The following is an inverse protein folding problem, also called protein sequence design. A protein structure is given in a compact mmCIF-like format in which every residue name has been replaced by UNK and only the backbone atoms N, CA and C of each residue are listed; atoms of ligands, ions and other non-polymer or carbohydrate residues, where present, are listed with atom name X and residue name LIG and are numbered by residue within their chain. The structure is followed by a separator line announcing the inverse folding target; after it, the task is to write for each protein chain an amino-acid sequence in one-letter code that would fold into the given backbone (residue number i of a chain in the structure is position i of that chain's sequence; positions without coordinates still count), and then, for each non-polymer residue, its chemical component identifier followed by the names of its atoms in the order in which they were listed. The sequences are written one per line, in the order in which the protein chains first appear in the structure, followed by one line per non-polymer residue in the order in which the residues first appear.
data_IF_651445683100
#
_entry.id   IF_651445683100
#
_cell.length_a   1.000
_cell.length_b   1.000
_cell.length_c   1.000
_cell.angle_alpha   90.00
_cell.angle_beta   90.00
_cell.angle_gamma   90.00
#
_symmetry.space_group_name_H-M   'P 1'
#
loop_
_entity.id
_entity.type
_entity.pdbx_description
1 polymer ?
#
# COMPACT_ATOMS: atom_id res chain seq x y z
N UNK A 1 -14.39 -5.71 5.67
CA UNK A 1 -13.19 -6.17 5.66
C UNK A 1 -12.13 -6.05 5.41
N UNK A 2 -11.33 -5.58 5.49
CA UNK A 2 -10.12 -5.67 4.82
C UNK A 2 -8.48 -5.96 5.66
N UNK A 3 -7.37 -6.55 4.46
CA UNK A 3 -5.97 -6.84 5.48
C UNK A 3 -5.70 -6.14 4.73
N UNK A 4 -4.76 -5.04 5.65
CA UNK A 4 -3.70 -4.10 5.39
C UNK A 4 -2.44 -5.31 5.28
N UNK A 5 -1.91 -5.05 4.03
CA UNK A 5 -0.41 -5.65 3.88
C UNK A 5 0.79 -5.06 4.04
N UNK A 6 0.41 -3.59 4.04
CA UNK A 6 2.07 -2.82 3.92
C UNK A 6 1.30 -1.12 3.83
N UNK A 7 1.80 -0.88 4.28
CA UNK A 7 2.22 0.82 4.28
C UNK A 7 2.87 1.50 3.64
N UNK A 8 2.20 2.80 2.51
CA UNK A 8 2.85 3.34 2.02
C UNK A 8 2.56 4.74 2.27
N UNK A 9 3.84 6.16 1.89
CA UNK A 9 3.92 7.27 1.79
C UNK A 9 2.47 7.35 1.02
N UNK A 10 1.73 8.29 1.61
CA UNK A 10 0.97 9.24 0.71
C UNK A 10 0.39 10.49 1.38
N UNK A 11 0.35 11.40 0.53
CA UNK A 11 0.21 13.02 1.07
C UNK A 11 -1.11 13.52 0.41
N UNK A 12 -1.89 12.74 -0.24
CA UNK A 12 -3.18 13.06 -0.67
C UNK A 12 -4.08 12.32 0.38
N UNK A 13 -4.11 11.15 0.56
CA UNK A 13 -4.44 9.96 1.34
C UNK A 13 -4.12 10.13 3.14
N UNK A 14 -4.65 10.34 4.04
CA UNK A 14 -4.77 10.94 5.29
C UNK A 14 -3.88 9.11 6.05
N UNK A 15 -3.01 8.89 6.72
CA UNK A 15 -2.57 8.03 7.84
C UNK A 15 -3.25 6.96 8.23
N UNK A 16 -4.03 5.75 8.06
CA UNK A 16 -4.72 5.10 8.14
C UNK A 16 -5.95 4.37 7.19
N UNK A 17 -5.67 5.49 5.99
CA UNK A 17 -6.60 5.03 5.01
C UNK A 17 -6.43 4.39 4.23
N UNK A 18 -7.00 3.58 3.17
CA UNK A 18 -6.73 2.84 2.18
C UNK A 18 -6.27 4.11 0.91
N UNK A 19 -5.12 3.75 0.61
CA UNK A 19 -4.47 4.32 -0.44
C UNK A 19 -4.70 3.62 -1.85
N UNK A 20 -4.53 2.28 -1.57
CA UNK A 20 -4.83 1.31 -3.42
C UNK A 20 -5.09 0.00 -3.03
N UNK A 21 -6.21 -0.41 -3.32
CA UNK A 21 -6.68 -1.87 -3.56
C UNK A 21 -5.69 -2.41 -4.52
N UNK A 22 -5.02 -3.65 -3.60
CA UNK A 22 -4.48 -4.78 -4.57
C UNK A 22 -5.03 -5.65 -4.87
N UNK A 23 -6.03 -6.21 -4.04
CA UNK A 23 -6.37 -7.15 -4.69
C UNK A 23 -8.24 -7.00 -4.25
N UNK A 24 -9.00 -6.98 -5.33
CA UNK A 24 -10.96 -6.81 -4.67
C UNK A 24 -10.94 -7.56 -3.92
N UNK A 25 -11.87 -7.83 -3.13
CA UNK A 25 -12.31 -8.68 -1.96
C UNK A 25 -13.91 -8.95 -2.44
N UNK A 26 -13.93 -10.14 -1.46
CA UNK A 26 -15.45 -10.42 -2.21
C UNK A 26 -15.95 -10.72 -0.88
N UNK A 27 -18.01 -10.94 -0.81
CA UNK A 27 -18.51 -10.89 0.26
C UNK A 27 -19.69 -11.98 -0.11
N UNK A 28 -19.97 -12.97 0.07
CA UNK A 28 -21.50 -13.11 -0.01
C UNK A 28 -22.44 -13.22 1.36
N UNK A 29 -23.31 -12.01 1.34
CA UNK A 29 -24.12 -11.93 2.66
C UNK A 29 -23.03 -11.55 3.35
N UNK A 30 -23.04 -12.22 4.72
CA UNK A 30 -22.22 -12.08 5.83
C UNK A 30 -20.91 -12.79 5.72
N UNK A 31 -20.58 -13.72 4.91
CA UNK A 31 -19.66 -14.46 4.94
C UNK A 31 -18.73 -13.95 4.00
N UNK A 32 -17.25 -13.82 4.76
CA UNK A 32 -16.52 -13.54 3.66
C UNK A 32 -15.52 -14.54 2.97
N UNK A 33 -15.81 -14.47 1.52
CA UNK A 33 -15.05 -15.62 0.63
C UNK A 33 -13.62 -15.06 0.56
N UNK A 34 -13.78 -13.90 0.29
CA UNK A 34 -11.53 -13.42 0.12
C UNK A 34 -11.52 -12.05 1.05
N UNK A 35 -10.70 -11.38 1.94
CA UNK A 35 -10.60 -9.99 2.50
C UNK A 35 -10.01 -9.13 1.30
N UNK A 36 -10.35 -8.08 1.16
CA UNK A 36 -9.56 -7.57 0.10
C UNK A 36 -8.16 -7.10 0.57
N UNK A 37 -7.01 -7.18 0.11
CA UNK A 37 -5.95 -6.64 0.18
C UNK A 37 -5.39 -5.10 -0.32
N UNK A 38 -5.00 -4.51 0.52
CA UNK A 38 -4.89 -3.28 0.65
C UNK A 38 -3.54 -2.61 0.94
N UNK A 39 -3.18 -1.90 0.40
CA UNK A 39 -2.07 -1.07 1.17
C UNK A 39 -2.64 0.46 1.80
N UNK A 40 -2.36 0.54 3.27
CA UNK A 40 -2.81 1.65 3.85
C UNK A 40 -1.86 2.74 3.73
N UNK A 41 -2.46 4.38 3.68
CA UNK A 41 -1.61 4.84 4.22
C UNK A 41 -1.16 5.54 5.03
N UNK A 42 0.61 5.75 5.46
CA UNK A 42 1.43 6.28 6.05
C UNK A 42 0.93 7.94 6.76
N UNK A 43 0.46 8.25 5.78
CA UNK A 43 0.27 10.14 6.02
C UNK A 43 1.32 10.37 4.32
N UNK A 44 1.26 11.75 4.74
CA UNK A 44 2.27 12.43 4.46
C UNK A 44 3.84 12.29 5.38
N UNK A 45 4.15 11.55 4.36
CA UNK A 45 5.62 10.97 5.01
C UNK A 45 6.44 12.41 4.58
N UNK A 46 7.34 13.37 5.50
CA UNK A 46 8.03 14.35 4.58
C UNK A 46 8.69 13.30 4.11
N UNK A 47 9.52 14.34 2.76
CA UNK A 47 9.99 13.05 1.84
C UNK A 47 11.11 12.07 2.19
N UNK A 48 10.37 10.62 2.62
CA UNK A 48 12.14 9.69 1.87
C UNK A 48 11.96 9.59 0.52
N UNK A 49 13.38 10.28 0.04
CA UNK A 49 14.00 9.77 -1.38
C UNK A 49 13.36 9.01 -1.89
N UNK A 50 13.24 8.85 -2.92
CA UNK A 50 12.42 7.62 -3.83
C UNK A 50 13.79 6.66 -4.02
N UNK A 51 13.88 5.71 -3.53
CA UNK A 51 15.06 4.69 -3.90
C UNK A 51 14.28 3.95 -5.01
N UNK A 52 14.14 4.51 -6.31
CA UNK A 52 14.16 3.52 -7.66
C UNK A 52 15.17 3.25 -7.56
N UNK A 53 15.17 1.32 -7.22
CA UNK A 53 16.14 0.38 -7.82
C UNK A 53 16.21 0.39 -9.12
N UNK A 54 17.01 1.25 -9.58
CA UNK A 54 17.77 1.00 -10.74
C UNK A 54 19.32 1.76 -11.27
N UNK A 55 20.07 1.20 -10.98
CA UNK A 55 21.35 1.58 -12.18
C UNK A 55 22.76 1.23 -11.43
N UNK A 56 22.89 0.00 -11.72
CA UNK A 56 24.77 -0.62 -11.74
C UNK A 56 25.38 0.86 -12.37
N UNK A 57 26.30 1.05 -12.20
CA UNK A 57 28.15 0.90 -12.69
C UNK A 57 29.05 0.30 -11.64
N UNK A 58 30.70 -0.48 -11.82
CA UNK A 58 31.49 -0.37 -11.82
C UNK A 58 32.47 -0.44 -11.05
N UNK A 59 33.61 -1.02 -11.56
CA UNK A 59 35.53 -1.11 -10.89
C UNK A 59 35.58 -1.67 -9.50
N UNK A 60 36.19 -2.04 -9.45
CA UNK A 60 37.80 -1.95 -8.49
C UNK A 60 38.75 -3.15 -8.90
#
# INVERSE_FOLDING_TARGET
MHQAMFEAPDAEVAKGLVSKVVQSGYKIGERVLRPALVGISAGASKPQAAEGGDTTPTAH
#
